data_IF_489422344194
#
_entry.id   IF_489422344194
#
_cell.length_a   1.000
_cell.length_b   1.000
_cell.length_c   1.000
_cell.angle_alpha   90.00
_cell.angle_beta   90.00
_cell.angle_gamma   90.00
#
_symmetry.space_group_name_H-M   'P 1'
#
loop_
_entity.id
_entity.type
_entity.pdbx_description
1 polymer ?
#
# COMPACT_ATOMS: atom_id res chain seq x y z
N UNK A 1 -9.88 24.30 17.15
CA UNK A 1 -10.81 22.93 16.61
C UNK A 1 -11.32 23.12 15.32
N UNK A 2 -12.07 24.22 15.26
CA UNK A 2 -12.74 24.61 14.20
C UNK A 2 -11.99 24.44 12.72
N UNK A 3 -11.00 24.92 13.03
CA UNK A 3 -9.49 24.81 11.09
C UNK A 3 -9.75 23.73 11.30
N UNK A 4 -9.31 22.91 11.98
CA UNK A 4 -8.67 21.30 11.96
C UNK A 4 -10.08 20.48 10.99
N UNK A 5 -11.26 20.93 11.67
CA UNK A 5 -12.81 20.50 10.78
C UNK A 5 -12.45 21.28 9.38
N UNK A 6 -12.02 22.24 9.05
CA UNK A 6 -12.51 22.87 7.51
C UNK A 6 -11.34 22.21 6.87
N UNK A 7 -9.97 21.84 7.47
CA UNK A 7 -8.85 21.25 6.84
C UNK A 7 -9.57 20.08 6.38
N UNK A 8 -9.92 19.37 6.98
CA UNK A 8 -10.15 17.48 7.05
C UNK A 8 -11.59 17.21 5.96
N UNK A 9 -12.17 18.66 5.57
CA UNK A 9 -13.30 18.59 4.64
C UNK A 9 -12.83 18.77 3.09
N UNK A 10 -11.53 19.61 3.42
CA UNK A 10 -10.75 19.84 2.25
C UNK A 10 -9.97 19.14 1.16
N UNK A 11 -9.76 18.26 2.44
CA UNK A 11 -8.60 17.28 2.08
C UNK A 11 -9.42 16.38 0.42
N UNK A 12 -7.98 16.61 -0.08
CA UNK A 12 -8.20 16.19 -1.42
C UNK A 12 -7.77 14.85 -1.08
N UNK A 13 -8.58 13.69 -1.93
CA UNK A 13 -8.86 12.30 -2.22
C UNK A 13 -6.94 12.20 -2.68
N UNK A 14 -6.93 11.06 -1.97
CA UNK A 14 -5.64 10.93 -2.06
C UNK A 14 -5.25 9.30 -3.23
N UNK A 15 -6.82 8.52 -3.24
CA UNK A 15 -6.28 7.12 -4.01
C UNK A 15 -7.41 7.82 -5.10
N UNK A 16 -6.94 6.58 -6.03
CA UNK A 16 -7.49 6.72 -7.59
C UNK A 16 -7.02 6.05 -8.35
N UNK A 17 -7.31 5.40 -9.45
CA UNK A 17 -7.27 3.82 -10.22
C UNK A 17 -7.04 4.48 -11.42
N UNK A 18 -7.09 5.83 -12.12
CA UNK A 18 -6.76 5.97 -13.49
C UNK A 18 -5.36 6.87 -13.25
N UNK A 19 -4.09 5.50 -13.59
CA UNK A 19 -2.90 6.00 -14.05
C UNK A 19 -2.21 7.32 -14.64
N UNK A 20 -3.17 7.58 -15.72
CA UNK A 20 -2.99 8.21 -16.90
C UNK A 20 -2.94 9.91 -16.12
N UNK A 21 -3.92 9.86 -15.35
CA UNK A 21 -3.99 11.29 -14.55
C UNK A 21 -3.05 11.25 -13.49
N UNK A 22 -1.94 10.31 -13.42
CA UNK A 22 -1.12 10.41 -12.11
C UNK A 22 0.30 10.73 -12.49
N UNK A 23 0.81 12.09 -12.05
CA UNK A 23 2.47 12.17 -11.04
C UNK A 23 2.94 11.53 -10.60
N UNK A 24 4.34 11.71 -10.07
CA UNK A 24 4.90 10.54 -9.51
C UNK A 24 4.49 10.26 -8.34
N UNK A 25 4.27 11.52 -7.78
CA UNK A 25 3.53 11.14 -5.90
C UNK A 25 2.13 10.75 -6.00
N UNK A 26 1.25 11.18 -6.82
CA UNK A 26 0.06 10.53 -6.59
C UNK A 26 0.35 8.75 -7.12
N UNK A 27 1.34 8.54 -8.26
CA UNK A 27 1.40 6.90 -8.56
C UNK A 27 2.20 6.47 -7.45
N UNK A 28 2.85 6.90 -6.30
CA UNK A 28 3.10 6.54 -4.75
C UNK A 28 2.52 6.39 -4.09
N UNK A 29 1.07 6.76 -3.75
CA UNK A 29 0.29 6.57 -3.45
C UNK A 29 -0.52 5.35 -3.69
N UNK A 30 -0.86 5.41 -5.02
CA UNK A 30 -1.39 4.32 -5.59
C UNK A 30 -1.01 3.05 -6.44
N UNK A 31 0.66 2.89 -6.31
CA UNK A 31 1.45 2.04 -7.20
C UNK A 31 1.15 0.37 -6.44
N UNK A 32 0.85 0.40 -4.96
CA UNK A 32 0.60 -0.87 -4.22
C UNK A 32 -1.26 -0.76 -4.28
N UNK A 33 -1.69 -2.13 -4.58
CA UNK A 33 -2.90 -2.58 -4.46
C UNK A 33 -3.01 -3.94 -3.96
N UNK A 34 -4.58 -3.46 -3.72
CA UNK A 34 -4.79 -5.77 -3.64
C UNK A 34 -5.52 -5.37 -4.16
N UNK A 35 -5.80 -6.75 -5.33
CA UNK A 35 -6.61 -6.84 -6.58
C UNK A 35 -7.60 -7.44 -6.00
N UNK A 36 -8.68 -7.94 -7.00
CA UNK A 36 -10.07 -8.53 -6.58
C UNK A 36 -10.21 -9.84 -6.17
N UNK A 37 -8.96 -10.88 -5.92
CA UNK A 37 -8.55 -11.98 -5.48
C UNK A 37 -8.03 -12.14 -4.37
N UNK A 38 -7.76 -10.52 -3.98
CA UNK A 38 -7.26 -10.23 -2.36
C UNK A 38 -5.82 -10.69 -2.89
N UNK A 39 -4.78 -10.47 -3.72
CA UNK A 39 -3.58 -10.63 -4.17
C UNK A 39 -3.16 -8.92 -3.76
N UNK A 40 -1.89 -8.74 -3.88
CA UNK A 40 -0.72 -7.81 -3.22
C UNK A 40 -0.29 -7.74 -4.65
N UNK A 41 -0.08 -6.21 -5.23
CA UNK A 41 0.40 -6.09 -6.70
C UNK A 41 0.95 -4.70 -6.45
N UNK A 42 1.46 -5.03 -7.42
CA UNK A 42 2.78 -3.61 -7.81
C UNK A 42 2.21 -2.93 -9.20
N UNK A 43 1.81 -1.42 -9.53
CA UNK A 43 1.73 -1.14 -10.50
C UNK A 43 2.19 0.55 -10.75
N UNK A 44 2.75 0.26 -12.10
CA UNK A 44 2.75 1.58 -12.61
C UNK A 44 2.69 2.02 -13.80
N UNK A 45 3.46 3.03 -14.41
CA UNK A 45 2.99 3.52 -16.01
C UNK A 45 3.53 2.41 -17.23
N UNK A 46 4.20 1.59 -16.54
CA UNK A 46 4.85 0.20 -17.42
C UNK A 46 4.36 -1.21 -17.45
N UNK A 47 3.91 -1.45 -16.10
CA UNK A 47 3.52 -3.02 -15.23
C UNK A 47 2.33 -3.11 -14.57
N UNK A 48 1.85 -4.05 -14.20
CA UNK A 48 1.10 -4.51 -13.39
C UNK A 48 1.47 -5.61 -13.09
N UNK A 49 2.03 -6.39 -11.68
CA UNK A 49 2.67 -7.69 -11.48
C UNK A 49 2.41 -7.74 -10.11
N UNK A 50 2.03 -9.12 -10.13
CA UNK A 50 1.92 -9.31 -8.27
C UNK A 50 3.20 -9.17 -7.76
N UNK A 51 2.78 -8.75 -6.83
CA UNK A 51 4.08 -8.03 -5.64
C UNK A 51 5.01 -9.50 -5.45
N UNK A 52 4.96 -10.50 -4.96
CA UNK A 52 6.00 -11.56 -4.97
C UNK A 52 6.62 -11.72 -6.12
N UNK A 53 6.09 -11.86 -7.48
CA UNK A 53 6.48 -12.33 -8.77
C UNK A 53 7.54 -11.03 -8.65
N UNK A 54 7.05 -9.86 -8.89
CA UNK A 54 7.99 -8.96 -8.69
C UNK A 54 9.07 -8.94 -8.01
N UNK A 55 9.34 -8.97 -6.62
CA UNK A 55 10.14 -9.65 -5.74
C UNK A 55 11.02 -10.50 -6.26
N UNK A 56 10.73 -11.72 -6.55
CA UNK A 56 11.32 -13.09 -7.18
C UNK A 56 12.33 -12.48 -8.28
N UNK A 57 11.43 -12.30 -9.05
CA UNK A 57 11.93 -11.49 -10.66
C UNK A 57 12.94 -10.79 -10.29
N UNK A 58 13.11 -9.94 -9.59
CA UNK A 58 14.38 -8.79 -8.70
C UNK A 58 15.58 -9.47 -8.09
N UNK A 59 15.04 -10.62 -7.22
CA UNK A 59 16.11 -11.42 -6.87
C UNK A 59 16.55 -12.38 -7.41
N UNK A 60 16.09 -13.12 -9.27
CA UNK A 60 16.34 -13.98 -9.49
C UNK A 60 17.51 -13.13 -10.74
N UNK A 61 16.95 -11.82 -11.12
CA UNK A 61 17.92 -11.28 -11.78
C UNK A 61 19.65 -10.64 -10.62
N UNK A 62 19.03 -10.58 -9.61
CA UNK A 62 20.24 -9.89 -8.71
C UNK A 62 21.21 -11.37 -8.78
N UNK A 63 20.73 -12.27 -8.76
CA UNK A 63 21.69 -13.66 -8.30
C UNK A 63 21.85 -14.23 -9.44
N UNK A 64 21.40 -14.12 -10.91
CA UNK A 64 21.67 -14.63 -11.86
C UNK A 64 21.34 -15.93 -11.63
N UNK A 65 19.66 -15.89 -11.72
CA UNK A 65 18.75 -16.96 -11.58
C UNK A 65 19.46 -18.15 -10.33
N UNK A 66 20.13 -17.93 -9.49
CA UNK A 66 20.87 -19.07 -8.48
C UNK A 66 19.87 -19.01 -7.48
N UNK A 67 18.69 -17.95 -7.53
CA UNK A 67 18.14 -18.12 -6.11
C UNK A 67 16.63 -18.77 -6.58
N UNK A 68 15.96 -20.11 -5.76
CA UNK A 68 14.76 -20.23 -5.90
C UNK A 68 14.70 -20.65 -4.86
N UNK A 69 12.53 -20.92 -4.75
CA UNK A 69 11.78 -21.00 -3.40
C UNK A 69 11.36 -22.19 -4.00
N UNK A 70 10.88 -23.01 -3.00
CA UNK A 70 9.81 -24.05 -3.13
C UNK A 70 8.51 -23.76 -3.11
N UNK A 71 8.02 -23.04 -2.10
CA UNK A 71 6.40 -22.36 -2.04
C UNK A 71 6.76 -21.11 -1.88
N UNK A 72 5.23 -20.07 -2.12
CA UNK A 72 5.23 -18.78 -1.65
C UNK A 72 5.19 -18.69 0.24
N UNK A 73 5.14 -19.50 0.67
CA UNK A 73 5.65 -19.43 2.56
C UNK A 73 6.88 -19.28 2.77
N UNK A 74 7.44 -20.45 1.89
CA UNK A 74 8.94 -20.77 1.33
C UNK A 74 9.74 -19.08 1.35
N UNK A 75 9.52 -18.93 0.34
CA UNK A 75 9.79 -17.43 -0.46
C UNK A 75 9.27 -16.07 0.87
N UNK A 76 8.29 -15.74 1.38
CA UNK A 76 7.96 -14.93 2.12
C UNK A 76 8.90 -15.17 3.44
N UNK A 77 9.17 -16.68 4.24
CA UNK A 77 10.69 -16.91 4.88
C UNK A 77 11.35 -16.38 4.97
N UNK A 78 11.84 -16.48 3.31
CA UNK A 78 13.26 -15.52 3.18
C UNK A 78 13.58 -14.27 3.01
N UNK A 79 12.69 -13.62 2.51
CA UNK A 79 12.65 -12.14 2.91
C UNK A 79 12.39 -12.06 4.13
N UNK A 80 11.57 -12.38 5.59
CA UNK A 80 12.04 -12.13 6.24
C UNK A 80 13.46 -12.19 7.14
N UNK A 81 14.29 -13.35 6.56
CA UNK A 81 15.87 -13.86 6.88
C UNK A 81 16.56 -12.34 6.51
N UNK A 82 15.92 -12.07 5.44
CA UNK A 82 16.91 -11.04 4.52
C UNK A 82 17.14 -9.67 5.54
N UNK A 83 15.53 -9.31 5.63
CA UNK A 83 15.20 -8.21 6.17
C UNK A 83 15.94 -8.32 7.77
N UNK A 84 16.00 -9.71 8.32
CA UNK A 84 16.79 -9.79 9.62
C UNK A 84 18.53 -9.24 10.08
N UNK A 85 18.73 -10.01 8.26
CA UNK A 85 20.68 -10.19 8.52
C UNK A 85 20.64 -8.83 7.84
N UNK A 86 19.99 -8.43 6.52
CA UNK A 86 20.80 -7.29 5.90
C UNK A 86 19.89 -6.04 6.07
N UNK A 87 19.02 -6.28 6.76
CA UNK A 87 18.19 -4.81 6.94
C UNK A 87 18.03 -3.97 5.26
N UNK A 88 18.31 -2.89 4.98
CA UNK A 88 18.63 -2.30 3.50
C UNK A 88 19.64 -1.85 3.27
N UNK A 89 21.27 -2.46 3.86
CA UNK A 89 22.17 -2.21 3.20
C UNK A 89 23.16 -3.18 2.68
N UNK A 90 22.50 -4.01 1.78
CA UNK A 90 22.23 -5.18 0.43
C UNK A 90 20.94 -4.92 -0.33
N UNK A 91 21.42 -5.13 -1.56
CA UNK A 91 20.64 -5.19 -2.72
C UNK A 91 19.33 -6.55 -2.20
N UNK A 92 19.77 -7.79 -1.58
CA UNK A 92 18.52 -8.64 -1.62
C UNK A 92 18.05 -8.21 -0.13
N UNK A 93 18.95 -7.41 0.84
CA UNK A 93 17.76 -7.23 1.89
C UNK A 93 16.65 -5.97 1.53
N UNK A 94 17.07 -4.83 0.94
CA UNK A 94 16.66 -3.90 -0.13
C UNK A 94 15.84 -4.04 -0.69
N UNK A 95 15.80 -5.42 -1.85
CA UNK A 95 14.57 -6.16 -2.42
C UNK A 95 13.13 -6.48 -1.41
N UNK A 96 13.99 -7.09 -0.15
CA UNK A 96 13.03 -7.81 1.00
C UNK A 96 12.37 -6.95 1.85
N UNK A 97 12.89 -5.71 1.87
CA UNK A 97 12.02 -4.13 2.15
C UNK A 97 11.45 -3.88 1.48
N UNK A 98 11.72 -3.78 0.54
CA UNK A 98 10.69 -3.41 -0.48
C UNK A 98 9.74 -3.93 -0.67
N UNK A 99 9.55 -5.71 -1.20
CA UNK A 99 8.61 -6.33 -0.71
C UNK A 99 7.52 -6.47 0.14
N UNK A 100 8.19 -6.45 1.86
CA UNK A 100 7.32 -6.22 2.74
C UNK A 100 6.36 -4.89 2.76
N UNK A 101 7.24 -3.68 2.68
CA UNK A 101 6.35 -2.09 2.40
C UNK A 101 5.29 -2.29 1.24
N UNK A 102 5.40 -3.36 -0.03
CA UNK A 102 4.36 -3.29 -0.94
C UNK A 102 3.40 -4.01 -0.50
N UNK A 103 3.30 -4.70 0.66
CA UNK A 103 1.95 -5.64 1.41
C UNK A 103 1.51 -4.28 2.45
N UNK A 104 2.51 -3.56 2.98
CA UNK A 104 1.89 -2.86 3.92
C UNK A 104 0.97 -1.69 3.30
N UNK A 105 2.01 -1.23 2.17
CA UNK A 105 1.50 -0.14 1.31
C UNK A 105 0.07 -0.61 0.97
N UNK A 106 -0.21 -1.31 0.11
CA UNK A 106 -1.49 -2.04 -0.39
C UNK A 106 -2.54 -2.22 1.28
N UNK A 107 -2.35 -2.58 1.78
CA UNK A 107 -3.49 -2.74 2.93
C UNK A 107 -3.50 -1.24 3.26
N UNK A 108 -2.91 0.17 3.48
CA UNK A 108 -3.22 1.18 3.91
C UNK A 108 -3.96 1.73 2.62
N UNK A 109 -3.50 1.49 1.53
CA UNK A 109 -3.98 1.93 0.66
C UNK A 109 -5.35 1.82 0.25
N UNK A 110 -5.95 0.41 0.47
CA UNK A 110 -7.25 -0.25 0.63
C UNK A 110 -7.94 0.35 1.67
N UNK A 111 -7.73 0.66 2.72
CA UNK A 111 -8.21 1.21 4.11
C UNK A 111 -8.56 2.67 3.61
N UNK A 112 -7.47 3.34 3.01
CA UNK A 112 -8.04 4.83 3.08
C UNK A 112 -9.33 4.99 1.51
N UNK A 113 -8.46 3.98 0.69
CA UNK A 113 -9.75 4.11 -0.53
C UNK A 113 -10.92 3.98 0.05
N UNK A 114 -11.32 2.94 0.94
CA UNK A 114 -12.85 2.69 1.66
C UNK A 114 -13.14 3.69 2.35
N UNK A 115 -12.65 4.64 2.90
CA UNK A 115 -13.00 6.17 3.89
C UNK A 115 -13.26 6.93 2.83
N UNK A 116 -12.36 7.24 2.06
CA UNK A 116 -12.64 8.08 1.05
C UNK A 116 -13.42 7.99 0.43
N UNK A 117 -14.00 6.50 -0.23
CA UNK A 117 -15.05 6.41 -0.83
C UNK A 117 -16.48 6.47 -0.30
N UNK A 118 -16.50 6.61 1.20
CA UNK A 118 -17.25 6.54 2.21
C UNK A 118 -17.62 8.44 2.67
N UNK A 119 -16.45 8.89 2.19
CA UNK A 119 -16.42 10.64 2.42
C UNK A 119 -17.76 11.29 1.24
N UNK A 120 -16.98 10.38 0.08
CA UNK A 120 -17.54 11.23 -0.98
C UNK A 120 -19.15 10.68 -1.25
N UNK A 121 -19.52 9.36 -0.32
CA UNK A 121 -20.97 9.41 -0.64
C UNK A 121 -21.67 9.89 0.68
N UNK A 122 -20.89 10.40 1.15
CA UNK A 122 -21.56 11.24 2.08
C UNK A 122 -22.12 10.52 3.64
N UNK A 123 -21.15 8.89 3.70
CA UNK A 123 -21.60 8.26 4.39
C UNK A 123 -20.43 8.75 5.58
N UNK A 124 -19.37 8.50 5.72
CA UNK A 124 -18.26 9.48 6.40
C UNK A 124 -18.75 10.41 6.91
N UNK A 125 -18.96 10.60 8.45
CA UNK A 125 -19.31 11.82 8.71
C UNK A 125 -18.25 12.12 9.61
N UNK A 126 -17.91 13.32 9.57
CA UNK A 126 -16.27 14.26 9.97
C UNK A 126 -16.81 15.45 10.88
N UNK A 127 -17.55 14.88 12.03
CA UNK A 127 -17.95 15.99 13.06
C UNK A 127 -17.16 16.72 14.25
N UNK A 128 -17.26 18.33 14.17
CA UNK A 128 -16.62 18.68 14.93
C UNK A 128 -16.78 18.23 16.58
N UNK A 129 -16.96 16.73 17.30
CA UNK A 129 -17.19 16.72 18.11
C UNK A 129 -16.53 16.70 19.21
N UNK A 130 -17.25 17.12 20.56
CA UNK A 130 -16.14 17.32 21.52
C UNK A 130 -16.34 16.31 22.18
N UNK A 131 -15.65 16.40 23.14
CA UNK A 131 -16.12 15.13 24.45
C UNK A 131 -17.41 15.36 24.95
N UNK A 132 -18.15 14.66 25.19
CA UNK A 132 -19.68 14.30 25.78
C UNK A 132 -20.97 14.25 24.56
N UNK A 133 -20.45 14.49 22.95
CA UNK A 133 -21.05 14.36 22.39
C UNK A 133 -21.77 13.54 21.63
N UNK A 134 -22.99 12.75 21.33
CA UNK A 134 -23.35 11.80 20.99
C UNK A 134 -23.09 11.14 19.72
N UNK A 135 -21.51 11.40 19.61
CA UNK A 135 -21.15 10.99 18.32
C UNK A 135 -21.34 9.79 17.91
N UNK A 136 -21.51 8.79 18.71
CA UNK A 136 -21.67 7.32 18.62
C UNK A 136 -23.14 6.69 18.43
N UNK A 137 -24.12 7.55 18.05
CA UNK A 137 -25.38 7.60 18.25
C UNK A 137 -25.28 7.44 16.69
N UNK A 138 -24.64 8.22 16.10
CA UNK A 138 -24.25 8.16 14.76
C UNK A 138 -24.20 7.07 13.96
N UNK A 139 -23.73 5.59 15.03
CA UNK A 139 -23.47 4.42 13.93
C UNK A 139 -24.46 3.43 14.11
#
# INVERSE_FOLDING_TARGET
MKEKWIEAEQMKRLTMDNLEEMGMFSLAHNCCYIDENGNTRYRDFEIDIDARELAKGLLKEMTEGKVSFESDEDFDDWMGCYIGEDGICTPRGLIATFYQNLWAMAELRERLKYYEDLEEQGRLLVLPCRVGDTVYEIL
#
